data_IF_359805535921
#
_entry.id   IF_359805535921
#
_cell.length_a   1.000
_cell.length_b   1.000
_cell.length_c   1.000
_cell.angle_alpha   90.00
_cell.angle_beta   90.00
_cell.angle_gamma   90.00
#
_symmetry.space_group_name_H-M   'P 1'
#
loop_
_entity.id
_entity.type
_entity.pdbx_description
1 polymer ?
#
# COMPACT_ATOMS: atom_id res chain seq x y z
N UNK A 1 -9.59 -41.68 -24.48
CA UNK A 1 -9.80 -39.98 -24.65
C UNK A 1 -8.06 -40.10 -23.31
N UNK A 2 -7.33 -39.43 -24.09
CA UNK A 2 -5.81 -39.07 -23.56
C UNK A 2 -6.64 -37.84 -22.44
N UNK A 3 -6.07 -38.06 -21.56
CA UNK A 3 -5.49 -36.93 -20.61
C UNK A 3 -4.04 -36.62 -20.97
N UNK A 4 -4.25 -34.91 -21.47
CA UNK A 4 -3.21 -34.14 -21.28
C UNK A 4 -2.06 -34.38 -19.71
N UNK A 5 -1.61 -34.45 -19.97
CA UNK A 5 -0.63 -34.77 -18.97
C UNK A 5 0.19 -33.25 -19.12
N UNK A 6 -0.30 -32.23 -18.22
CA UNK A 6 0.08 -30.79 -18.10
C UNK A 6 1.84 -31.06 -17.46
N UNK A 7 2.83 -30.29 -18.82
CA UNK A 7 4.06 -30.51 -18.24
C UNK A 7 3.98 -29.16 -17.82
N UNK A 8 5.46 -29.61 -16.73
CA UNK A 8 5.95 -28.72 -16.04
C UNK A 8 6.34 -27.43 -16.60
N UNK A 9 6.51 -27.20 -18.13
CA UNK A 9 7.26 -26.18 -18.63
C UNK A 9 5.37 -25.10 -18.85
N UNK A 10 4.33 -25.96 -19.18
CA UNK A 10 2.89 -25.62 -19.70
C UNK A 10 2.51 -24.48 -18.46
N UNK A 11 2.94 -25.17 -17.00
CA UNK A 11 2.52 -24.57 -15.66
C UNK A 11 3.46 -23.16 -15.71
N UNK A 12 4.66 -22.95 -16.06
CA UNK A 12 5.15 -22.15 -15.71
C UNK A 12 5.13 -20.69 -16.65
N UNK A 13 5.07 -21.43 -17.99
CA UNK A 13 4.37 -20.42 -18.97
C UNK A 13 3.03 -19.97 -18.92
N UNK A 14 2.62 -20.43 -18.37
CA UNK A 14 1.14 -19.66 -17.70
C UNK A 14 1.29 -19.32 -16.58
N UNK A 15 2.04 -18.74 -15.71
CA UNK A 15 2.14 -18.24 -14.36
C UNK A 15 2.91 -17.16 -14.79
N UNK A 16 4.02 -17.33 -15.63
CA UNK A 16 4.90 -15.93 -16.25
C UNK A 16 3.82 -14.87 -17.07
N UNK A 17 2.84 -15.59 -18.15
CA UNK A 17 2.23 -15.16 -18.84
C UNK A 17 1.01 -14.09 -17.86
N UNK A 18 0.39 -14.54 -16.72
CA UNK A 18 -0.32 -14.14 -15.52
C UNK A 18 -0.24 -13.29 -14.97
N UNK A 19 1.77 -13.24 -14.98
CA UNK A 19 2.31 -12.36 -14.04
C UNK A 19 2.01 -11.21 -14.97
N UNK A 20 2.78 -11.22 -16.35
CA UNK A 20 2.88 -10.17 -17.00
C UNK A 20 1.34 -9.56 -17.05
N UNK A 21 0.43 -9.90 -17.46
CA UNK A 21 -1.15 -9.65 -17.77
C UNK A 21 -1.61 -8.67 -16.43
N UNK A 22 -1.50 -9.33 -14.83
CA UNK A 22 -1.36 -8.38 -13.96
C UNK A 22 -0.62 -7.30 -13.71
N UNK A 23 0.91 -7.32 -13.83
CA UNK A 23 1.83 -6.39 -13.90
C UNK A 23 1.53 -5.39 -14.73
N UNK A 24 1.23 -5.40 -16.05
CA UNK A 24 0.68 -4.63 -17.31
C UNK A 24 -0.51 -3.46 -16.44
N UNK A 25 -1.25 -4.63 -15.75
CA UNK A 25 -3.07 -4.07 -15.81
C UNK A 25 -2.51 -3.39 -14.18
N UNK A 26 -1.45 -3.14 -13.07
CA UNK A 26 -1.14 -2.96 -12.29
C UNK A 26 -0.55 -1.41 -12.95
N UNK A 27 -0.01 -1.51 -13.96
CA UNK A 27 0.80 -0.04 -14.50
C UNK A 27 -0.21 0.76 -14.92
N UNK A 28 -1.13 0.10 -15.20
CA UNK A 28 -2.28 0.98 -15.97
C UNK A 28 -2.92 1.99 -14.79
N UNK A 29 -3.24 0.93 -14.03
CA UNK A 29 -4.11 1.55 -12.50
C UNK A 29 -3.75 2.30 -11.89
N UNK A 30 -2.29 2.71 -11.46
CA UNK A 30 -1.09 2.98 -11.24
C UNK A 30 -1.30 4.31 -12.16
N UNK A 31 -1.13 4.45 -13.34
CA UNK A 31 -1.40 5.13 -14.10
C UNK A 31 -2.50 6.40 -13.73
N UNK A 32 -3.66 5.81 -13.61
CA UNK A 32 -4.67 6.63 -13.63
C UNK A 32 -4.56 7.64 -12.20
N UNK A 33 -4.12 6.51 -11.00
CA UNK A 33 -3.48 7.14 -10.26
C UNK A 33 -3.47 8.37 -9.67
N UNK A 34 -1.53 8.40 -10.70
CA UNK A 34 -1.28 9.13 -11.06
C UNK A 34 -1.76 10.46 -11.43
N UNK A 35 -2.40 10.29 -12.61
CA UNK A 35 -3.33 11.15 -13.04
C UNK A 35 -4.64 12.17 -12.86
N UNK A 36 -5.13 11.38 -11.27
CA UNK A 36 -5.98 11.74 -10.93
C UNK A 36 -5.48 12.68 -9.85
N UNK A 37 -4.06 12.51 -9.01
CA UNK A 37 -3.57 13.78 -7.92
C UNK A 37 -3.26 14.30 -9.05
N UNK A 38 -2.57 14.89 -10.30
CA UNK A 38 -2.51 15.28 -10.91
C UNK A 38 -3.30 16.74 -11.17
N UNK A 39 -4.91 16.10 -11.43
CA UNK A 39 -6.36 16.35 -11.83
C UNK A 39 -6.10 17.78 -10.37
N UNK A 40 -6.40 16.36 -8.77
CA UNK A 40 -6.32 17.15 -7.81
C UNK A 40 -5.49 18.44 -7.82
N UNK A 41 -4.09 18.02 -7.60
CA UNK A 41 -3.50 19.36 -7.66
C UNK A 41 -4.01 20.30 -8.62
N UNK A 42 -3.84 20.65 -10.10
CA UNK A 42 -4.62 21.54 -10.64
C UNK A 42 -5.98 22.28 -10.31
N UNK A 43 -6.84 21.41 -10.15
CA UNK A 43 -8.45 22.19 -9.42
C UNK A 43 -8.59 22.46 -8.09
N UNK A 44 -7.49 22.67 -7.67
CA UNK A 44 -7.33 23.01 -6.03
C UNK A 44 -6.32 24.33 -5.69
N UNK A 45 -5.14 24.27 -7.20
CA UNK A 45 -5.08 25.18 -7.31
C UNK A 45 -4.75 26.97 -6.85
N UNK A 46 -6.17 26.86 -7.68
CA UNK A 46 -6.97 28.61 -7.42
C UNK A 46 -7.22 28.63 -5.68
N UNK A 47 -7.79 27.47 -5.17
CA UNK A 47 -8.55 27.63 -4.10
C UNK A 47 -7.03 27.98 -2.69
N UNK A 48 -6.18 27.39 -3.06
CA UNK A 48 -5.15 27.57 -2.21
C UNK A 48 -4.11 28.09 -2.11
N UNK A 49 -3.52 28.93 -1.32
CA UNK A 49 -2.46 29.51 -0.73
C UNK A 49 -1.40 29.34 -1.36
N UNK A 50 -0.71 30.11 -1.86
CA UNK A 50 0.80 30.34 -1.69
C UNK A 50 1.91 29.24 -1.04
N UNK A 51 1.38 29.76 0.14
CA UNK A 51 1.43 29.21 1.62
C UNK A 51 1.04 27.97 1.96
N UNK A 52 -0.04 27.61 1.45
CA UNK A 52 -0.87 25.81 1.93
C UNK A 52 0.17 25.35 0.72
N UNK A 53 0.10 25.38 -0.55
CA UNK A 53 1.43 24.75 -1.51
C UNK A 53 2.66 24.49 -0.94
N UNK A 54 3.14 25.53 -0.59
CA UNK A 54 4.41 25.29 0.40
C UNK A 54 4.41 24.32 1.19
N UNK A 55 3.59 24.39 2.09
CA UNK A 55 3.43 23.65 3.62
C UNK A 55 3.19 22.33 3.07
N UNK A 56 2.48 22.02 2.07
CA UNK A 56 2.01 20.84 1.61
C UNK A 56 3.23 19.83 0.66
N UNK A 57 3.97 20.95 -0.32
CA UNK A 57 5.20 20.36 -0.42
C UNK A 57 6.78 20.30 0.34
N UNK A 58 6.20 21.14 1.57
CA UNK A 58 7.69 20.51 2.63
C UNK A 58 7.05 19.57 3.09
N UNK A 59 5.70 19.08 3.49
CA UNK A 59 5.64 17.88 3.96
C UNK A 59 5.91 16.54 3.46
N UNK A 60 5.16 16.76 2.18
CA UNK A 60 5.81 15.64 1.09
C UNK A 60 7.18 15.30 1.32
N UNK A 61 8.32 15.98 1.13
CA UNK A 61 9.58 16.00 1.44
C UNK A 61 10.00 15.58 2.91
N UNK A 62 8.69 15.76 3.55
CA UNK A 62 9.41 15.24 4.85
C UNK A 62 8.62 14.01 5.17
N UNK A 63 7.89 13.15 4.62
CA UNK A 63 7.59 11.91 4.03
C UNK A 63 8.39 11.30 3.67
N UNK A 64 8.50 11.46 2.15
CA UNK A 64 10.03 11.39 0.95
C UNK A 64 10.89 10.73 2.43
N UNK A 65 11.96 11.88 3.03
CA UNK A 65 12.72 11.76 3.75
C UNK A 65 12.90 10.83 5.14
N UNK A 66 11.74 11.00 5.80
CA UNK A 66 10.99 9.71 6.81
C UNK A 66 11.06 8.27 6.07
N UNK A 67 10.80 8.47 4.63
CA UNK A 67 10.48 6.77 3.74
C UNK A 67 12.13 6.33 4.02
N UNK A 68 12.90 7.38 3.52
CA UNK A 68 14.50 7.09 3.05
C UNK A 68 15.10 6.11 4.08
N UNK A 69 14.88 7.52 5.30
CA UNK A 69 15.94 7.20 6.11
C UNK A 69 15.48 5.70 7.25
N UNK A 70 14.24 5.25 7.09
CA UNK A 70 13.66 4.08 7.49
C UNK A 70 14.21 2.64 6.92
N UNK A 71 14.08 3.24 5.10
CA UNK A 71 14.80 2.21 4.38
C UNK A 71 16.27 2.01 4.56
N UNK A 72 16.97 3.09 4.36
CA UNK A 72 18.45 3.16 5.06
C UNK A 72 18.55 2.17 6.29
N UNK A 73 18.05 2.49 7.57
CA UNK A 73 18.11 2.20 8.19
C UNK A 73 18.14 0.69 8.43
N UNK A 74 17.07 0.12 7.88
CA UNK A 74 16.31 -2.16 7.72
C UNK A 74 17.21 -2.01 6.77
N UNK A 75 18.45 -1.24 5.59
CA UNK A 75 18.78 -2.08 4.74
C UNK A 75 20.26 -1.94 5.14
N UNK A 76 20.36 -1.25 6.41
CA UNK A 76 21.93 -1.10 6.85
C UNK A 76 22.39 -2.36 7.50
N UNK A 77 23.94 -2.61 7.49
CA UNK A 77 24.54 -4.04 7.48
C UNK A 77 24.04 -4.62 9.17
N UNK A 78 24.38 -3.28 9.87
CA UNK A 78 24.10 -3.29 11.20
C UNK A 78 22.74 -4.23 11.70
N UNK A 79 21.88 -3.61 11.38
CA UNK A 79 20.05 -4.30 11.11
C UNK A 79 20.06 -5.13 10.78
N UNK A 80 20.35 -5.91 9.44
CA UNK A 80 20.42 -6.34 9.09
C UNK A 80 21.29 -8.02 9.34
N UNK A 81 22.08 -7.86 9.93
CA UNK A 81 23.02 -8.44 10.63
C UNK A 81 22.11 -9.29 12.27
N UNK A 82 21.91 -7.95 12.78
CA UNK A 82 21.49 -8.17 14.45
C UNK A 82 19.84 -8.79 14.04
N UNK A 83 19.29 -8.99 12.84
CA UNK A 83 18.07 -10.07 12.39
C UNK A 83 18.09 -11.23 12.20
N UNK A 84 19.17 -11.28 11.27
CA UNK A 84 19.82 -12.31 10.91
C UNK A 84 20.35 -13.23 12.55
N UNK A 85 21.14 -12.95 13.34
CA UNK A 85 21.86 -13.52 14.47
C UNK A 85 20.15 -13.53 15.50
N UNK A 86 19.27 -13.30 15.19
CA UNK A 86 17.76 -13.48 15.97
C UNK A 86 17.37 -14.79 15.43
N UNK A 87 16.87 -14.50 13.92
CA UNK A 87 16.38 -15.47 13.46
C UNK A 87 17.02 -17.11 13.34
N UNK A 88 18.84 -16.94 13.19
CA UNK A 88 19.41 -17.86 13.61
C UNK A 88 19.48 -18.58 14.51
N UNK A 89 18.97 -17.89 16.15
CA UNK A 89 19.08 -18.09 17.49
C UNK A 89 17.76 -18.82 17.72
N UNK A 90 16.60 -18.17 17.22
CA UNK A 90 15.08 -18.68 17.21
C UNK A 90 15.40 -19.90 16.54
N UNK A 91 15.87 -20.88 15.51
CA UNK A 91 15.94 -21.68 14.79
C UNK A 91 16.52 -23.01 15.57
N UNK A 92 17.91 -22.38 16.07
CA UNK A 92 18.79 -22.81 17.12
C UNK A 92 17.76 -23.84 18.51
N UNK A 93 17.25 -22.39 18.97
CA UNK A 93 16.37 -22.91 20.23
C UNK A 93 15.16 -23.73 19.47
N UNK A 94 14.41 -24.01 18.79
CA UNK A 94 13.43 -24.75 17.56
C UNK A 94 13.97 -25.76 17.64
N UNK A 95 14.70 -26.62 17.19
CA UNK A 95 15.83 -27.14 16.82
C UNK A 95 16.55 -28.01 17.99
N UNK A 96 16.83 -27.78 19.05
CA UNK A 96 17.50 -28.24 20.27
C UNK A 96 16.53 -28.82 21.01
N UNK A 97 17.04 -30.33 21.27
CA UNK A 97 16.38 -31.15 21.99
C UNK A 97 16.68 -31.24 23.30
N UNK A 98 18.23 -29.98 23.66
CA UNK A 98 19.16 -30.65 24.87
C UNK A 98 18.53 -29.36 25.92
N UNK A 99 19.91 -29.48 26.80
CA UNK A 99 20.19 -27.87 27.76
C UNK A 99 20.42 -26.79 26.62
N UNK A 100 18.84 -25.60 26.71
CA UNK A 100 18.60 -24.55 25.93
C UNK A 100 19.52 -23.37 26.75
N UNK A 101 19.91 -23.32 28.06
CA UNK A 101 20.35 -22.46 29.05
C UNK A 101 20.88 -21.31 28.21
N UNK A 102 22.26 -21.73 27.48
CA UNK A 102 23.11 -20.89 26.52
C UNK A 102 22.50 -20.21 25.44
N UNK A 103 21.67 -21.17 24.69
CA UNK A 103 21.11 -20.71 23.88
C UNK A 103 20.08 -19.07 24.03
N UNK A 104 18.51 -19.47 25.22
CA UNK A 104 18.25 -18.57 25.65
C UNK A 104 18.78 -17.22 26.11
N UNK A 105 20.22 -17.68 26.21
CA UNK A 105 20.35 -16.19 27.06
C UNK A 105 21.19 -15.50 25.67
N UNK A 106 21.75 -16.21 25.00
CA UNK A 106 22.30 -15.24 23.71
C UNK A 106 20.75 -14.78 22.41
N UNK A 107 20.25 -15.88 22.62
CA UNK A 107 18.79 -15.27 21.66
C UNK A 107 18.02 -13.85 22.46
N UNK A 108 18.19 -13.76 24.09
CA UNK A 108 17.73 -12.66 25.00
C UNK A 108 18.76 -11.41 24.72
N UNK A 109 19.90 -11.54 24.21
CA UNK A 109 20.79 -10.70 24.12
C UNK A 109 20.50 -10.20 22.50
N UNK A 110 20.44 -10.88 21.39
CA UNK A 110 20.08 -10.61 20.42
C UNK A 110 18.57 -9.53 20.31
N UNK A 111 17.95 -10.20 21.02
CA UNK A 111 16.57 -9.59 20.41
C UNK A 111 16.54 -8.22 21.22
N UNK A 112 17.27 -7.97 22.31
CA UNK A 112 17.17 -6.80 23.15
C UNK A 112 18.30 -5.62 22.18
N UNK A 113 19.37 -6.12 21.56
CA UNK A 113 19.87 -5.65 20.53
C UNK A 113 19.17 -5.17 19.44
N UNK A 114 18.67 -5.74 18.93
CA UNK A 114 17.28 -5.85 17.71
C UNK A 114 16.41 -4.98 18.76
N UNK A 115 15.60 -4.79 19.24
CA UNK A 115 15.07 -4.03 20.34
C UNK A 115 15.34 -2.58 20.50
N UNK A 116 16.68 -2.51 20.70
CA UNK A 116 17.04 -1.58 21.04
C UNK A 116 17.50 -0.57 19.61
N UNK A 117 17.95 -1.35 18.23
CA UNK A 117 18.09 -0.61 16.97
C UNK A 117 16.32 -0.42 16.88
N UNK A 118 15.69 -0.84 17.12
CA UNK A 118 13.85 -0.31 16.80
C UNK A 118 13.39 1.22 17.12
N UNK A 119 13.82 1.13 18.40
CA UNK A 119 13.75 2.05 19.17
C UNK A 119 14.44 3.59 19.26
N UNK A 120 16.02 3.29 18.68
CA UNK A 120 16.68 3.79 17.57
C UNK A 120 16.26 4.22 16.83
N UNK A 121 15.83 3.99 15.52
CA UNK A 121 14.94 4.45 14.61
C UNK A 121 13.37 5.08 14.96
N UNK A 122 12.77 4.82 15.54
CA UNK A 122 11.75 5.25 15.92
C UNK A 122 12.15 6.80 16.90
N UNK A 123 12.87 7.08 17.98
CA UNK A 123 13.36 8.07 18.14
C UNK A 123 13.39 9.03 17.33
N UNK A 124 15.20 8.75 16.38
CA UNK A 124 15.33 9.54 15.00
C UNK A 124 14.46 9.58 14.33
N UNK A 125 13.02 9.05 14.00
CA UNK A 125 12.11 9.75 12.98
C UNK A 125 11.06 10.45 14.11
N UNK A 126 11.33 10.61 15.35
CA UNK A 126 10.17 11.11 16.34
C UNK A 126 10.05 12.89 16.03
N UNK A 127 11.31 13.48 15.11
CA UNK A 127 10.56 15.01 15.11
C UNK A 127 10.57 15.14 13.88
N UNK A 128 10.41 14.01 13.04
CA UNK A 128 9.84 14.54 11.24
C UNK A 128 8.59 14.09 11.90
N UNK A 129 8.33 12.90 13.27
CA UNK A 129 6.80 12.50 12.56
C UNK A 129 6.02 14.12 13.68
N UNK A 130 6.22 14.57 14.22
CA UNK A 130 5.64 15.60 14.95
C UNK A 130 5.57 16.88 14.17
N UNK A 131 6.48 17.13 13.15
CA UNK A 131 6.61 17.79 12.20
C UNK A 131 5.80 17.55 11.18
N UNK A 132 5.62 16.34 10.54
CA UNK A 132 4.35 16.00 9.58
C UNK A 132 3.20 16.13 10.47
N UNK A 133 2.96 15.82 12.02
CA UNK A 133 1.39 16.24 12.37
C UNK A 133 1.47 17.54 12.44
N UNK A 134 2.22 18.46 12.88
CA UNK A 134 1.85 19.58 12.69
C UNK A 134 1.75 20.34 11.67
N UNK A 135 2.27 19.56 10.37
CA UNK A 135 2.19 20.69 9.50
C UNK A 135 0.61 19.88 8.77
N UNK A 136 0.21 18.98 9.13
CA UNK A 136 -1.11 18.43 8.96
C UNK A 136 -2.17 18.92 9.62
N UNK A 137 -1.87 19.89 10.47
CA UNK A 137 -2.74 20.02 11.14
C UNK A 137 -3.18 21.73 10.57
N UNK A 138 -1.83 22.26 10.08
CA UNK A 138 -2.00 23.65 9.49
C UNK A 138 -2.50 23.33 8.28
N UNK A 139 -2.27 22.20 7.10
CA UNK A 139 -3.12 22.05 6.29
C UNK A 139 -4.51 22.04 6.18
N UNK A 140 -5.18 21.46 7.46
CA UNK A 140 -6.16 20.93 8.02
C UNK A 140 -6.79 22.54 8.22
N UNK A 141 -6.49 23.53 8.95
CA UNK A 141 -7.19 24.29 9.29
C UNK A 141 -7.38 25.61 7.93
N UNK A 142 -6.36 25.39 7.36
CA UNK A 142 -6.32 26.45 5.93
C UNK A 142 -7.26 25.81 4.51
N UNK A 143 -7.97 24.45 4.94
CA UNK A 143 -9.35 23.98 4.28
C UNK A 143 -10.15 24.34 4.21
N UNK A 144 -10.35 24.75 5.67
CA UNK A 144 -11.80 25.13 6.39
C UNK A 144 -12.56 25.86 5.42
N UNK A 145 -11.56 27.16 5.04
CA UNK A 145 -12.50 28.21 4.38
C UNK A 145 -13.09 27.81 2.85
N UNK A 146 -12.31 26.79 2.32
CA UNK A 146 -12.72 26.41 1.00
C UNK A 146 -13.50 24.97 0.91
N UNK A 147 -13.79 24.42 2.09
CA UNK A 147 -14.27 22.95 2.37
C UNK A 147 -15.37 22.40 1.43
N UNK A 148 -16.53 23.51 1.24
CA UNK A 148 -17.13 22.66 0.21
C UNK A 148 -16.56 22.40 -1.06
N UNK A 149 -15.99 23.15 -2.06
CA UNK A 149 -15.24 22.97 -2.97
C UNK A 149 -14.35 21.96 -3.28
N UNK A 150 -13.37 22.11 -2.52
CA UNK A 150 -12.45 20.72 -2.15
C UNK A 150 -13.66 19.51 -2.34
N UNK A 151 -14.29 19.53 -1.13
CA UNK A 151 -15.24 18.71 -0.96
C UNK A 151 -15.74 18.06 -2.61
N UNK A 152 -16.17 18.52 -3.55
CA UNK A 152 -16.80 18.99 -4.77
C UNK A 152 -15.26 18.37 -5.67
N UNK A 153 -14.31 18.67 -5.39
CA UNK A 153 -13.28 18.01 -6.21
C UNK A 153 -12.22 16.94 -5.82
N UNK A 154 -12.93 16.15 -4.42
CA UNK A 154 -12.41 15.07 -3.74
C UNK A 154 -13.42 14.14 -4.70
N UNK A 155 -14.90 14.82 -4.23
CA UNK A 155 -16.14 13.48 -4.81
C UNK A 155 -15.88 13.61 -6.88
N UNK A 156 -15.72 14.61 -7.33
CA UNK A 156 -15.24 14.46 -8.83
C UNK A 156 -13.82 12.84 -9.41
N UNK A 157 -13.18 13.77 -8.67
CA UNK A 157 -11.80 12.36 -8.19
C UNK A 157 -12.25 11.18 -7.87
N UNK A 158 -12.35 11.10 -6.68
CA UNK A 158 -12.85 9.32 -6.52
C UNK A 158 -13.88 8.79 -7.67
N UNK A 159 -14.91 10.24 -8.07
CA UNK A 159 -16.00 9.32 -9.04
C UNK A 159 -14.45 8.79 -10.60
N UNK A 160 -14.27 9.86 -10.93
CA UNK A 160 -13.10 9.33 -11.81
C UNK A 160 -12.49 8.34 -11.60
N UNK A 161 -11.88 7.87 -10.65
CA UNK A 161 -10.74 6.63 -10.28
C UNK A 161 -11.64 5.46 -9.97
N UNK A 162 -12.89 5.42 -9.61
CA UNK A 162 -13.80 4.46 -9.39
C UNK A 162 -14.32 3.89 -10.67
N UNK A 163 -14.68 4.94 -11.62
CA UNK A 163 -14.72 4.22 -13.45
C UNK A 163 -13.22 3.76 -13.93
N UNK A 164 -12.23 4.12 -13.66
CA UNK A 164 -11.02 3.59 -14.65
C UNK A 164 -10.54 2.18 -13.88
N UNK A 165 -10.62 2.12 -12.17
CA UNK A 165 -10.61 0.88 -11.51
C UNK A 165 -11.48 0.15 -12.04
N UNK A 166 -13.09 0.45 -12.05
CA UNK A 166 -13.91 -0.67 -12.70
C UNK A 166 -13.89 -1.32 -13.86
N UNK A 167 -13.32 -0.29 -15.24
CA UNK A 167 -12.44 -0.63 -16.27
C UNK A 167 -11.67 -1.11 -16.19
N UNK A 168 -10.53 -1.06 -15.44
CA UNK A 168 -9.25 -2.03 -15.81
C UNK A 168 -9.95 -3.55 -14.91
N UNK A 169 -10.21 -3.15 -13.91
CA UNK A 169 -10.28 -4.40 -13.55
C UNK A 169 -11.03 -5.69 -14.00
N UNK A 170 -12.72 -5.05 -15.33
CA UNK A 170 -13.25 -5.59 -16.22
C UNK A 170 -12.11 -6.35 -17.47
N UNK A 171 -11.33 -5.15 -17.60
CA UNK A 171 -10.65 -5.53 -18.73
C UNK A 171 -9.37 -6.79 -18.83
N UNK A 172 -8.92 -6.43 -16.81
CA UNK A 172 -8.50 -7.79 -16.98
C UNK A 172 -8.86 -8.85 -16.94
N UNK A 173 -9.86 -8.83 -16.14
CA UNK A 173 -10.23 -10.13 -16.45
C UNK A 173 -11.02 -10.98 -17.31
N UNK A 174 -11.35 -9.98 -18.33
CA UNK A 174 -11.71 -10.66 -19.87
C UNK A 174 -10.78 -11.33 -20.47
N UNK A 175 -9.39 -10.58 -20.17
CA UNK A 175 -7.75 -11.50 -20.95
C UNK A 175 -7.38 -12.35 -20.13
N UNK A 176 -7.71 -12.52 -18.82
CA UNK A 176 -7.43 -13.65 -17.95
C UNK A 176 -8.34 -14.28 -17.84
N UNK A 177 -9.78 -14.51 -18.66
CA UNK A 177 -10.47 -15.74 -19.01
C UNK A 177 -10.17 -16.13 -20.47
N UNK A 178 -9.49 -15.22 -21.27
CA UNK A 178 -8.61 -15.68 -22.65
C UNK A 178 -7.90 -16.75 -22.15
N UNK A 179 -6.71 -16.16 -21.58
CA UNK A 179 -5.69 -16.76 -20.51
C UNK A 179 -5.58 -18.33 -20.14
N UNK A 180 -7.00 -17.97 -19.43
CA UNK A 180 -7.39 -19.63 -18.03
C UNK A 180 -7.86 -20.68 -19.74
N UNK A 181 -8.88 -20.20 -19.93
CA UNK A 181 -9.59 -21.19 -21.68
C UNK A 181 -7.87 -21.29 -22.35
N UNK A 182 -7.40 -21.07 -23.03
CA UNK A 182 -6.01 -21.57 -23.77
C UNK A 182 -5.47 -22.79 -22.84
N UNK A 183 -5.36 -22.16 -21.14
CA UNK A 183 -4.14 -23.14 -20.93
C UNK A 183 -5.57 -24.21 -20.11
N UNK A 184 -6.97 -24.69 -20.03
CA UNK A 184 -7.71 -25.30 -19.31
C UNK A 184 -7.98 -25.04 -18.13
N UNK A 185 -7.34 -23.98 -17.52
CA UNK A 185 -7.59 -23.45 -16.11
C UNK A 185 -9.00 -23.52 -15.75
N UNK A 186 -9.40 -23.78 -14.69
CA UNK A 186 -10.83 -23.24 -14.33
C UNK A 186 -11.40 -21.66 -13.55
N UNK A 187 -12.05 -21.30 -14.69
CA UNK A 187 -12.44 -20.27 -14.38
C UNK A 187 -13.59 -19.59 -13.07
N UNK A 188 -12.33 -18.74 -12.22
CA UNK A 188 -13.16 -18.52 -11.02
C UNK A 188 -14.25 -17.63 -11.23
N UNK A 189 -15.78 -17.68 -10.72
CA UNK A 189 -16.49 -17.05 -10.42
C UNK A 189 -16.68 -15.90 -9.85
N UNK A 190 -15.33 -15.26 -9.10
CA UNK A 190 -15.32 -13.99 -8.35
C UNK A 190 -13.90 -13.74 -9.71
N UNK A 191 -14.11 -11.72 -9.79
CA UNK A 191 -13.02 -11.49 -10.62
C UNK A 191 -11.78 -11.26 -9.96
N UNK A 192 -10.79 -11.69 -10.46
CA UNK A 192 -9.53 -11.42 -10.13
C UNK A 192 -8.87 -9.95 -9.73
N UNK A 193 -8.16 -9.91 -8.90
CA UNK A 193 -7.56 -8.40 -9.19
C UNK A 193 -6.06 -8.21 -9.97
N UNK A 194 -5.86 -6.90 -10.51
CA UNK A 194 -4.53 -6.98 -11.03
C UNK A 194 -3.74 -6.48 -10.04
N UNK A 195 -3.78 -6.36 -8.88
CA UNK A 195 -2.87 -6.31 -7.81
C UNK A 195 -3.46 -6.62 -6.54
N UNK A 196 -2.28 -6.61 -5.57
CA UNK A 196 -2.25 -7.70 -4.47
C UNK A 196 -2.53 -6.70 -3.37
N UNK A 197 -4.34 -7.40 -2.99
CA UNK A 197 -5.06 -6.32 -1.67
C UNK A 197 -6.29 -5.86 -2.42
N UNK A 198 -7.56 -6.23 -1.28
CA UNK A 198 -8.60 -5.31 -1.85
C UNK A 198 -9.14 -4.25 -1.46
N UNK A 199 -8.20 -3.66 -1.24
CA UNK A 199 -8.47 -1.96 -1.05
C UNK A 199 -7.03 -1.44 -1.46
N UNK A 200 -7.19 -0.09 -2.34
CA UNK A 200 -6.91 0.73 -3.00
C UNK A 200 -6.65 2.11 -2.15
N UNK A 201 -5.79 1.86 -1.10
CA UNK A 201 -5.50 3.50 -0.43
C UNK A 201 -4.75 4.10 -1.36
N UNK A 202 -5.51 5.63 -1.48
CA UNK A 202 -5.24 6.54 -2.18
C UNK A 202 -4.45 7.92 -1.51
N UNK A 203 -3.52 8.23 -0.99
CA UNK A 203 -2.97 9.73 -0.84
C UNK A 203 -2.99 10.58 -1.29
N UNK A 204 -4.22 11.54 -1.52
CA UNK A 204 -3.92 12.50 -2.17
C UNK A 204 -3.65 13.69 -1.02
N UNK A 205 -2.60 14.85 -1.07
CA UNK A 205 -1.78 15.25 -0.38
C UNK A 205 -2.69 16.61 -0.18
N UNK A 206 -3.07 17.18 -1.29
CA UNK A 206 -4.43 18.24 -1.24
C UNK A 206 -5.23 18.10 -0.55
N UNK A 207 -5.81 16.91 -0.29
CA UNK A 207 -7.06 16.17 0.49
C UNK A 207 -6.85 15.96 1.56
N UNK A 208 -6.14 16.87 3.28
CA UNK A 208 -5.60 16.25 4.10
C UNK A 208 -5.97 15.14 4.94
N UNK A 209 -6.48 14.05 4.40
CA UNK A 209 -7.11 13.05 4.84
C UNK A 209 -6.95 11.91 3.31
N UNK A 210 -6.50 10.37 4.14
CA UNK A 210 -6.49 9.59 3.08
C UNK A 210 -7.78 9.29 2.55
N UNK A 211 -7.62 9.06 1.29
CA UNK A 211 -9.14 8.20 0.60
C UNK A 211 -8.69 6.69 0.15
N UNK A 212 -9.67 5.92 0.74
CA UNK A 212 -9.90 4.64 0.56
C UNK A 212 -10.70 4.25 -0.40
N UNK A 213 -10.60 3.37 -1.41
CA UNK A 213 -11.52 2.70 -2.76
C UNK A 213 -11.71 1.16 -2.06
N UNK A 214 -13.02 0.85 -1.72
CA UNK A 214 -13.19 -0.63 -1.54
C UNK A 214 -13.33 -0.88 -2.48
N UNK A 215 -12.74 -2.18 -3.32
CA UNK A 215 -12.91 -2.60 -4.42
C UNK A 215 -13.67 -3.99 -4.66
N UNK A 216 -14.60 -4.25 -3.06
CA UNK A 216 -15.38 -4.89 -2.80
C UNK A 216 -16.94 -4.00 -3.33
N UNK A 217 -16.76 -2.96 -3.04
CA UNK A 217 -18.13 -2.26 -3.30
C UNK A 217 -18.17 -1.63 -5.18
N UNK A 218 -16.87 -2.25 -5.80
CA UNK A 218 -16.92 -2.10 -7.47
C UNK A 218 -17.14 -3.44 -8.05
N UNK A 219 -17.92 -4.20 -7.14
CA UNK A 219 -18.62 -5.38 -7.49
C UNK A 219 -20.18 -4.84 -7.27
N UNK A 220 -21.29 -4.34 -7.94
CA UNK A 220 -22.07 -4.50 -8.22
C UNK A 220 -23.04 -3.42 -8.97
N UNK A 221 -23.17 -3.34 -10.05
CA UNK A 221 -24.29 -2.64 -10.77
C UNK A 221 -25.32 -3.48 -10.04
N UNK A 222 -26.07 -3.22 -9.05
CA UNK A 222 -27.54 -2.72 -9.02
C UNK A 222 -27.49 -2.40 -7.22
N UNK A 223 -28.22 -1.20 -6.95
CA UNK A 223 -29.00 -0.81 -5.54
C UNK A 223 -27.89 -1.58 -4.07
N UNK A 224 -27.24 -0.82 -3.44
CA UNK A 224 -27.77 0.04 -2.40
C UNK A 224 -26.36 1.03 -2.09
N UNK A 225 -26.25 2.40 -1.58
CA UNK A 225 -24.97 2.90 -1.67
C UNK A 225 -25.04 3.09 0.00
N UNK A 226 -24.25 2.05 0.35
CA UNK A 226 -23.84 2.34 2.15
C UNK A 226 -22.32 2.90 2.13
N UNK A 227 -22.33 4.12 2.48
CA UNK A 227 -21.40 5.17 2.84
C UNK A 227 -20.55 4.63 4.33
N UNK A 228 -19.56 4.14 4.00
CA UNK A 228 -18.62 3.84 5.58
C UNK A 228 -17.78 4.64 5.49
N UNK A 229 -17.95 5.75 6.56
CA UNK A 229 -17.37 6.09 6.94
C UNK A 229 -16.48 5.97 8.07
N UNK A 230 -15.05 5.67 7.51
CA UNK A 230 -13.91 5.67 8.51
C UNK A 230 -13.63 6.51 8.98
N UNK A 231 -14.59 6.64 10.80
CA UNK A 231 -13.69 6.64 11.92
C UNK A 231 -12.99 5.45 12.46
N UNK A 232 -11.54 6.07 12.46
CA UNK A 232 -10.67 5.49 13.81
C UNK A 232 -9.15 6.01 13.49
N UNK A 233 -9.21 7.17 14.18
CA UNK A 233 -7.90 6.96 15.73
C UNK A 233 -8.01 5.86 16.42
N UNK A 234 -7.16 5.00 16.22
CA UNK A 234 -7.37 4.12 17.36
C UNK A 234 -6.02 3.30 16.58
N UNK A 235 -4.55 3.00 17.35
CA UNK A 235 -4.10 2.01 17.02
C UNK A 235 -4.43 0.51 17.84
N UNK A 236 -3.74 -0.74 17.38
CA UNK A 236 -3.12 -1.42 18.33
C UNK A 236 -2.80 -2.76 16.95
N UNK A 237 -1.85 -3.64 17.59
CA UNK A 237 -0.90 -4.22 17.13
C UNK A 237 -2.37 -5.69 17.04
N UNK A 238 -1.69 -6.56 15.93
CA UNK A 238 -1.66 -7.92 15.89
C UNK A 238 -0.78 -8.59 15.12
#
# INVERSE_FOLDING_TARGET
MEKLTITENLNDSYKELKSDLKERYSKILFGAVEKAREMASQKTAYLLTDAFLKLLDDTEKLKTSKRQQKNEFFASDKYVKAQENLLALKKELDECDGDKTEIEKNFGKALAEVTTLNITIKNRLKDIDERIDANMQLLKNEVGDSGEEISKIKHDIMGYLQKEIAKCVKDYNVELIELNKTFGVEISKEPEMPFDGEILKLDFPVFAFESEISTKTIKEKDTERTLIHSKNESGLIN
#
